data_IF_287342799631
#
_entry.id   IF_287342799631
#
_cell.length_a   1.000
_cell.length_b   1.000
_cell.length_c   1.000
_cell.angle_alpha   90.00
_cell.angle_beta   90.00
_cell.angle_gamma   90.00
#
_symmetry.space_group_name_H-M   'P 1'
#
loop_
_entity.id
_entity.type
_entity.pdbx_description
1 polymer ?
#
# COMPACT_ATOMS: atom_id res chain seq x y z
N UNK A 1 -34.39 64.31 -5.02
CA UNK A 1 -34.96 62.78 -4.43
C UNK A 1 -33.68 61.96 -4.57
N UNK A 2 -32.93 61.92 -3.43
CA UNK A 2 -31.38 60.91 -3.20
C UNK A 2 -32.03 59.73 -3.71
N UNK A 3 -31.37 58.98 -4.13
CA UNK A 3 -31.53 57.02 -4.04
C UNK A 3 -31.16 56.27 -2.88
N UNK A 4 -32.15 55.86 -2.41
CA UNK A 4 -31.58 54.99 -0.90
C UNK A 4 -30.92 53.82 -1.66
N UNK A 5 -29.94 54.42 -2.60
CA UNK A 5 -29.14 53.13 -2.79
C UNK A 5 -27.30 53.98 -3.43
N UNK A 6 -27.36 55.40 -2.80
CA UNK A 6 -26.51 56.23 -3.22
C UNK A 6 -25.81 56.18 -2.07
N UNK A 7 -25.55 55.46 -1.19
CA UNK A 7 -24.54 54.91 0.00
C UNK A 7 -23.33 53.81 -0.88
N UNK A 8 -22.40 55.07 -1.08
CA UNK A 8 -21.45 54.22 -1.69
C UNK A 8 -20.23 54.11 -0.65
N UNK A 9 -20.36 52.84 -0.60
CA UNK A 9 -19.88 51.90 0.76
C UNK A 9 -18.32 52.41 0.62
N UNK A 10 -17.88 53.63 1.98
CA UNK A 10 -16.96 53.79 1.85
C UNK A 10 -15.51 53.04 2.10
N UNK A 11 -14.48 53.43 1.36
CA UNK A 11 -13.39 52.67 1.06
C UNK A 11 -12.71 52.11 2.28
N UNK A 12 -13.28 52.57 3.47
CA UNK A 12 -12.91 51.46 4.52
C UNK A 12 -14.21 50.28 4.92
N UNK A 13 -15.16 50.68 4.54
CA UNK A 13 -16.14 49.67 4.41
C UNK A 13 -15.55 48.43 4.00
N UNK A 14 -15.22 48.59 2.59
CA UNK A 14 -14.74 47.92 1.71
C UNK A 14 -13.85 46.98 2.18
N UNK A 15 -13.01 47.71 2.47
CA UNK A 15 -11.45 47.19 2.97
C UNK A 15 -11.55 46.71 4.70
N UNK A 16 -12.59 46.84 5.25
CA UNK A 16 -13.09 46.02 6.56
C UNK A 16 -13.58 44.57 6.01
N UNK A 17 -14.42 44.65 5.09
CA UNK A 17 -14.87 43.33 4.50
C UNK A 17 -14.04 42.81 3.58
N UNK A 18 -12.78 43.33 2.80
CA UNK A 18 -12.69 42.27 2.31
C UNK A 18 -11.40 41.69 3.15
N UNK A 19 -10.76 42.29 4.23
CA UNK A 19 -10.37 41.78 5.59
C UNK A 19 -10.56 40.48 6.56
N UNK A 20 -12.17 41.23 6.65
CA UNK A 20 -13.15 39.82 6.92
C UNK A 20 -12.92 38.54 6.42
N UNK A 21 -13.17 38.88 4.87
CA UNK A 21 -13.02 37.57 4.10
C UNK A 21 -11.42 36.97 3.91
N UNK A 22 -10.78 37.63 3.87
CA UNK A 22 -9.27 37.23 3.67
C UNK A 22 -8.78 36.24 5.20
N UNK A 23 -8.92 36.84 6.57
CA UNK A 23 -8.98 36.37 7.67
C UNK A 23 -10.14 34.84 7.89
N UNK A 24 -11.35 35.15 7.64
CA UNK A 24 -11.95 34.05 7.07
C UNK A 24 -11.50 32.76 6.42
N UNK A 25 -11.17 33.12 5.24
CA UNK A 25 -10.34 32.28 4.79
C UNK A 25 -8.58 31.74 5.25
N UNK A 26 -8.23 32.37 5.52
CA UNK A 26 -6.94 31.81 5.85
C UNK A 26 -7.23 30.89 7.32
N UNK A 27 -8.71 31.01 8.28
CA UNK A 27 -8.83 30.72 9.74
C UNK A 27 -9.18 29.51 8.70
N UNK A 28 -10.43 29.33 8.12
CA UNK A 28 -10.79 27.87 7.59
C UNK A 28 -9.71 26.70 6.47
N UNK A 29 -8.46 27.78 5.96
CA UNK A 29 -7.99 27.22 5.07
C UNK A 29 -6.50 26.28 6.00
N UNK A 30 -6.26 27.13 6.89
CA UNK A 30 -5.58 26.60 8.27
C UNK A 30 -5.64 25.85 9.10
N UNK A 31 -7.15 25.63 9.46
CA UNK A 31 -8.06 24.49 9.83
C UNK A 31 -8.00 23.09 9.32
N UNK A 32 -8.08 23.52 7.86
CA UNK A 32 -8.35 22.12 6.96
C UNK A 32 -6.60 21.62 6.52
N UNK A 33 -5.70 22.50 6.68
CA UNK A 33 -4.23 22.20 6.56
C UNK A 33 -3.62 21.30 7.55
N UNK A 34 -4.42 22.09 8.88
CA UNK A 34 -3.99 21.41 10.26
C UNK A 34 -4.25 20.17 10.40
N UNK A 35 -5.66 19.80 9.78
CA UNK A 35 -6.43 18.46 9.83
C UNK A 35 -5.89 17.50 8.76
N UNK A 36 -5.45 18.10 7.92
CA UNK A 36 -4.22 16.94 7.10
C UNK A 36 -3.16 16.81 7.04
N UNK A 37 -2.62 17.89 7.67
CA UNK A 37 -1.20 17.81 7.87
C UNK A 37 -1.29 16.75 9.89
N UNK A 38 -1.92 16.77 10.32
CA UNK A 38 -2.04 15.86 11.38
C UNK A 38 -2.68 14.50 11.14
N UNK A 39 -3.38 13.92 10.15
CA UNK A 39 -3.49 12.88 9.37
C UNK A 39 -2.87 11.92 8.58
N UNK A 40 -1.88 12.67 7.87
CA UNK A 40 -0.61 12.41 6.67
C UNK A 40 0.51 12.04 8.41
N UNK A 41 0.93 13.03 9.48
CA UNK A 41 1.79 12.46 9.81
C UNK A 41 1.51 11.39 11.13
N UNK A 42 0.35 10.90 11.35
CA UNK A 42 0.07 9.72 12.16
C UNK A 42 -0.03 8.54 10.97
N UNK A 43 -0.62 8.67 9.54
CA UNK A 43 -0.31 7.79 8.53
C UNK A 43 1.12 7.27 8.74
N UNK A 44 1.90 8.41 8.33
CA UNK A 44 3.57 8.17 8.09
C UNK A 44 4.25 7.09 8.97
N UNK A 45 4.02 7.89 10.17
CA UNK A 45 4.52 6.81 11.29
C UNK A 45 3.94 5.12 11.35
N UNK A 46 2.85 4.76 10.96
CA UNK A 46 2.11 3.44 11.13
C UNK A 46 3.35 3.09 9.98
N UNK A 47 3.21 3.99 8.49
CA UNK A 47 4.11 3.07 7.13
C UNK A 47 5.45 2.92 7.88
N UNK A 48 6.29 4.22 8.61
CA UNK A 48 7.61 3.99 8.88
C UNK A 48 7.86 2.74 9.37
N UNK A 49 7.03 2.70 10.63
CA UNK A 49 7.18 1.13 11.55
C UNK A 49 6.91 -0.22 10.72
N UNK A 50 6.02 0.03 9.45
CA UNK A 50 5.49 -0.99 9.24
C UNK A 50 6.84 -1.28 8.23
N UNK A 51 7.52 -0.70 7.50
CA UNK A 51 8.36 -0.22 6.60
C UNK A 51 9.29 -1.37 7.11
N UNK A 52 10.01 -0.35 8.35
CA UNK A 52 11.13 -0.54 8.97
C UNK A 52 11.31 -2.07 9.86
N UNK A 53 9.77 -2.51 10.27
CA UNK A 53 9.73 -3.61 10.76
C UNK A 53 9.06 -5.22 10.13
N UNK A 54 8.88 -5.14 8.82
CA UNK A 54 8.26 -5.95 7.92
C UNK A 54 8.85 -5.94 6.71
N UNK A 55 8.74 -4.95 6.25
CA UNK A 55 8.85 -4.57 4.78
C UNK A 55 9.99 -4.67 4.27
N UNK A 56 11.51 -4.12 4.84
CA UNK A 56 12.37 -3.79 4.59
C UNK A 56 13.10 -5.02 4.76
N UNK A 57 12.91 -5.92 6.11
CA UNK A 57 13.64 -7.30 6.29
C UNK A 57 13.45 -7.96 5.24
N UNK A 58 12.12 -8.14 4.97
CA UNK A 58 11.28 -9.23 3.78
C UNK A 58 12.11 -9.16 2.41
N UNK A 59 11.73 -7.99 2.48
CA UNK A 59 12.36 -7.31 0.62
C UNK A 59 13.89 -7.43 0.75
N UNK A 60 14.45 -6.81 1.80
CA UNK A 60 16.12 -7.35 1.76
C UNK A 60 16.49 -9.38 1.63
N UNK A 61 15.84 -10.12 2.42
CA UNK A 61 15.88 -11.21 1.95
C UNK A 61 15.30 -11.93 0.70
N UNK A 62 14.20 -11.41 0.03
CA UNK A 62 13.72 -12.10 -1.52
C UNK A 62 14.51 -11.46 -1.90
N UNK A 63 15.16 -10.34 -2.13
CA UNK A 63 16.17 -9.23 -2.68
C UNK A 63 17.33 -9.93 -2.54
N UNK A 64 17.65 -10.41 -1.79
CA UNK A 64 19.34 -11.23 -1.82
C UNK A 64 18.92 -12.65 -2.37
N UNK A 65 18.18 -13.50 -2.42
CA UNK A 65 17.42 -14.39 -2.81
C UNK A 65 17.93 -14.67 -4.13
N UNK A 66 17.12 -14.00 -4.82
CA UNK A 66 16.61 -13.44 -6.33
C UNK A 66 18.53 -12.96 -6.86
N UNK A 67 18.76 -12.18 -6.24
CA UNK A 67 20.05 -11.95 -6.60
C UNK A 67 21.24 -13.01 -6.58
N UNK A 68 20.97 -13.73 -5.65
CA UNK A 68 21.86 -14.92 -5.88
C UNK A 68 22.21 -15.74 -6.66
N UNK A 69 20.76 -16.24 -6.80
CA UNK A 69 20.18 -17.32 -7.88
C UNK A 69 20.26 -16.84 -9.33
N UNK A 70 20.37 -15.78 -9.62
CA UNK A 70 20.66 -14.67 -11.05
C UNK A 70 21.81 -15.14 -11.21
N UNK A 71 22.84 -14.70 -10.26
CA UNK A 71 24.05 -14.04 -10.65
C UNK A 71 24.92 -15.70 -10.58
N UNK A 72 24.49 -16.75 -10.21
CA UNK A 72 24.66 -18.11 -9.96
C UNK A 72 24.27 -19.07 -11.72
N UNK A 73 22.97 -18.17 -12.37
CA UNK A 73 22.51 -18.76 -13.26
C UNK A 73 23.47 -18.23 -14.54
N UNK A 74 23.92 -16.57 -14.28
CA UNK A 74 24.84 -16.19 -15.43
C UNK A 74 26.26 -16.98 -15.14
N UNK A 75 26.56 -17.03 -14.36
CA UNK A 75 28.30 -17.58 -14.27
C UNK A 75 28.09 -19.10 -14.19
N UNK A 76 27.06 -19.64 -14.26
CA UNK A 76 26.88 -21.17 -14.59
C UNK A 76 26.77 -21.07 -16.60
N UNK A 77 25.98 -20.04 -17.12
CA UNK A 77 25.65 -20.16 -18.71
C UNK A 77 27.16 -19.28 -19.39
N UNK A 78 27.44 -18.37 -18.51
CA UNK A 78 29.06 -18.34 -18.82
C UNK A 78 29.97 -18.95 -19.14
N UNK A 79 30.07 -20.28 -18.13
CA UNK A 79 31.36 -21.20 -17.89
C UNK A 79 30.76 -22.86 -18.59
N UNK A 80 29.50 -22.99 -19.27
CA UNK A 80 28.85 -23.70 -19.64
C UNK A 80 29.33 -24.62 -20.83
N UNK A 81 31.11 -24.82 -20.62
CA UNK A 81 32.05 -25.84 -22.03
C UNK A 81 32.99 -26.69 -21.53
N UNK A 82 32.52 -27.09 -19.91
CA UNK A 82 33.67 -28.77 -20.14
C UNK A 82 33.04 -29.21 -18.97
N UNK A 83 31.93 -29.83 -18.59
CA UNK A 83 31.73 -30.70 -17.77
C UNK A 83 29.96 -31.42 -17.68
N UNK A 84 29.91 -32.24 -17.51
CA UNK A 84 28.58 -33.11 -17.37
C UNK A 84 27.54 -33.12 -16.54
N UNK A 85 28.53 -32.57 -14.68
CA UNK A 85 27.41 -32.51 -13.49
C UNK A 85 26.83 -30.83 -13.61
N UNK A 86 27.47 -29.77 -14.67
CA UNK A 86 26.38 -28.39 -14.54
C UNK A 86 24.98 -28.12 -15.00
N UNK A 87 24.69 -29.25 -16.05
CA UNK A 87 23.45 -28.95 -16.37
C UNK A 87 22.36 -29.39 -15.80
N UNK A 88 22.32 -30.01 -14.57
CA UNK A 88 21.06 -30.45 -13.51
C UNK A 88 21.31 -29.32 -12.42
N UNK A 89 22.90 -28.69 -12.09
CA UNK A 89 22.39 -27.67 -11.25
C UNK A 89 21.79 -26.61 -11.97
N UNK A 90 21.88 -25.94 -13.05
CA UNK A 90 21.44 -25.16 -14.07
C UNK A 90 19.68 -25.28 -14.52
N UNK A 91 19.47 -26.76 -14.14
CA UNK A 91 18.18 -27.03 -14.51
C UNK A 91 17.02 -26.29 -12.93
N UNK A 92 17.91 -27.14 -11.34
CA UNK A 92 17.95 -26.70 -10.65
C UNK A 92 17.51 -25.17 -9.89
N UNK A 93 18.71 -24.11 -10.70
CA UNK A 93 18.58 -23.08 -10.64
C UNK A 93 17.44 -22.65 -11.17
N UNK A 94 17.04 -22.63 -12.36
CA UNK A 94 16.34 -22.12 -13.16
C UNK A 94 15.01 -22.09 -12.67
N UNK A 95 15.02 -23.47 -11.69
CA UNK A 95 13.41 -24.10 -11.21
C UNK A 95 13.41 -22.91 -9.84
N UNK A 96 14.06 -22.97 -8.99
CA UNK A 96 14.26 -21.68 -7.96
C UNK A 96 14.08 -20.41 -8.27
N UNK A 97 14.70 -19.93 -9.46
CA UNK A 97 14.33 -18.77 -9.79
C UNK A 97 13.07 -18.59 -10.34
N UNK A 98 12.70 -19.54 -10.72
CA UNK A 98 11.03 -19.39 -11.46
C UNK A 98 9.87 -18.92 -10.07
N UNK A 99 10.33 -19.96 -8.81
CA UNK A 99 9.49 -19.78 -7.80
C UNK A 99 9.48 -18.79 -7.24
N UNK A 100 11.31 -18.37 -7.17
CA UNK A 100 11.53 -17.12 -6.73
C UNK A 100 11.09 -15.95 -7.55
N UNK A 101 10.59 -15.91 -8.44
CA UNK A 101 10.06 -14.52 -9.50
C UNK A 101 8.33 -14.65 -9.05
N UNK A 102 7.52 -15.80 -8.63
CA UNK A 102 6.58 -15.61 -8.31
C UNK A 102 5.75 -15.30 -6.75
N UNK A 103 6.87 -15.14 -6.08
CA UNK A 103 6.63 -14.54 -4.71
C UNK A 103 5.99 -12.86 -4.68
N UNK A 104 5.07 -13.27 -4.47
CA UNK A 104 4.82 -11.91 -4.30
C UNK A 104 4.42 -11.32 -2.48
N UNK A 105 4.81 -9.79 -2.40
CA UNK A 105 4.71 -9.13 -0.75
C UNK A 105 3.72 -9.83 0.11
N UNK A 106 2.81 -9.24 -0.86
CA UNK A 106 1.53 -9.38 -0.43
C UNK A 106 1.12 -11.24 0.42
N UNK A 107 2.18 -12.38 -0.43
CA UNK A 107 1.82 -13.71 0.30
C UNK A 107 2.52 -13.78 1.20
N UNK A 108 3.77 -13.10 1.31
CA UNK A 108 4.91 -13.53 2.81
C UNK A 108 4.94 -12.33 4.02
N UNK A 109 4.43 -11.60 3.84
CA UNK A 109 3.98 -10.30 4.91
C UNK A 109 3.21 -10.72 6.01
N UNK A 110 3.12 -11.01 6.92
CA UNK A 110 2.46 -11.35 8.35
C UNK A 110 1.36 -10.68 8.20
N UNK A 111 0.03 -11.09 8.47
CA UNK A 111 -1.35 -10.67 8.15
C UNK A 111 -0.97 -9.39 9.66
N UNK A 112 -1.24 -8.40 9.01
CA UNK A 112 -1.16 -7.56 10.22
C UNK A 112 -2.64 -7.08 11.02
N UNK A 113 -2.88 -7.84 12.18
CA UNK A 113 -4.28 -8.21 12.63
C UNK A 113 -4.65 -6.86 13.43
N UNK A 114 -3.42 -5.94 13.41
CA UNK A 114 -3.52 -4.31 14.27
C UNK A 114 -4.08 -3.56 13.11
N UNK A 115 -3.54 -3.40 12.00
CA UNK A 115 -4.76 -2.64 10.90
C UNK A 115 -5.56 -3.17 10.68
N UNK A 116 -6.12 -4.64 10.30
CA UNK A 116 -7.39 -5.18 10.30
C UNK A 116 -8.68 -4.70 11.72
N UNK A 117 -8.05 -4.46 12.60
CA UNK A 117 -8.46 -4.20 14.09
C UNK A 117 -8.93 -2.62 14.07
N UNK A 118 -7.89 -1.91 13.60
CA UNK A 118 -8.26 -0.55 13.65
C UNK A 118 -8.86 0.26 12.33
N UNK A 119 -8.64 -0.50 11.62
CA UNK A 119 -9.62 -0.39 9.99
C UNK A 119 -11.34 -1.00 10.35
N UNK A 120 -11.28 -1.86 11.23
CA UNK A 120 -12.75 -2.69 11.69
C UNK A 120 -13.10 -1.49 12.90
N UNK A 121 -12.54 -1.06 13.90
CA UNK A 121 -12.97 0.12 14.75
C UNK A 121 -13.28 1.39 13.85
N UNK A 122 -12.47 2.09 13.11
CA UNK A 122 -13.21 2.63 12.21
C UNK A 122 -14.36 2.57 11.34
N UNK A 123 -14.52 1.51 11.00
CA UNK A 123 -15.90 1.58 10.25
C UNK A 123 -16.98 1.00 11.56
N UNK A 124 -16.79 0.69 12.83
CA UNK A 124 -17.58 0.67 13.61
C UNK A 124 -18.01 1.86 14.25
N UNK A 125 -16.88 2.81 14.42
CA UNK A 125 -16.61 4.41 14.48
C UNK A 125 -17.48 5.05 13.55
N UNK A 126 -18.01 4.86 12.24
CA UNK A 126 -18.62 5.58 11.25
C UNK A 126 -19.79 5.04 11.54
N UNK A 127 -20.28 3.99 12.37
CA UNK A 127 -21.58 3.33 12.63
C UNK A 127 -22.45 4.43 13.50
N UNK A 128 -21.14 4.22 14.56
CA UNK A 128 -21.65 4.94 16.22
C UNK A 128 -22.00 6.30 15.82
N UNK A 129 -21.15 7.32 15.08
CA UNK A 129 -20.66 8.95 15.12
C UNK A 129 -21.95 9.14 13.59
N UNK A 130 -22.67 8.43 13.53
CA UNK A 130 -23.99 8.37 12.28
C UNK A 130 -25.13 9.05 13.86
N UNK A 131 -24.73 9.35 14.88
CA UNK A 131 -25.60 10.53 15.55
C UNK A 131 -24.84 11.90 16.11
N UNK A 132 -23.83 12.07 15.09
CA UNK A 132 -23.32 13.45 15.27
C UNK A 132 -24.02 14.44 13.31
N UNK A 133 -25.03 15.15 13.81
CA UNK A 133 -26.03 15.78 13.07
C UNK A 133 -25.16 15.86 11.97
N UNK A 134 -26.25 15.04 11.03
CA UNK A 134 -26.49 14.93 9.64
C UNK A 134 -26.18 16.17 8.52
N UNK A 135 -25.32 16.96 8.35
CA UNK A 135 -25.49 17.56 7.54
C UNK A 135 -26.48 17.21 6.53
N UNK A 136 -27.00 18.16 5.91
CA UNK A 136 -29.01 17.53 4.87
C UNK A 136 -28.21 16.78 3.35
N UNK A 137 -27.02 18.24 3.01
CA UNK A 137 -26.23 17.13 1.80
C UNK A 137 -25.74 16.35 1.71
N UNK A 138 -25.40 15.22 3.00
CA UNK A 138 -24.53 14.01 3.56
C UNK A 138 -25.70 13.28 2.92
N UNK A 139 -26.95 13.19 3.93
CA UNK A 139 -28.32 12.21 3.78
C UNK A 139 -28.92 12.00 2.24
N UNK A 140 -28.90 13.25 1.73
CA UNK A 140 -28.83 13.25 0.15
C UNK A 140 -27.75 12.18 -0.96
N UNK A 141 -26.43 12.48 -0.80
CA UNK A 141 -25.72 12.09 -1.29
C UNK A 141 -26.11 10.33 -1.18
N UNK A 142 -25.92 10.09 0.57
CA UNK A 142 -26.03 8.64 0.34
C UNK A 142 -27.04 7.87 -0.11
N UNK A 143 -28.41 8.45 -0.17
CA UNK A 143 -29.24 7.85 -0.55
C UNK A 143 -29.29 7.73 -2.36
N UNK A 144 -28.36 8.57 -2.96
CA UNK A 144 -27.99 8.70 -4.24
C UNK A 144 -27.19 7.10 -4.65
N UNK A 145 -25.90 7.43 -3.59
CA UNK A 145 -25.25 5.88 -3.70
C UNK A 145 -25.49 5.11 -3.56
N UNK A 146 -26.71 4.53 -2.42
CA UNK A 146 -27.24 3.07 -2.44
C UNK A 146 -28.25 3.09 -4.16
N UNK A 147 -28.67 4.17 -4.35
CA UNK A 147 -29.45 3.71 -5.53
C UNK A 147 -28.73 3.57 -7.34
N UNK A 148 -26.93 3.91 -7.12
CA UNK A 148 -26.56 3.52 -7.52
C UNK A 148 -25.83 1.83 -7.24
N UNK A 149 -25.53 1.40 -5.95
CA UNK A 149 -25.20 -0.07 -5.86
C UNK A 149 -26.77 -1.52 -5.92
N UNK A 150 -27.64 -0.66 -5.83
CA UNK A 150 -28.59 -1.72 -6.44
C UNK A 150 -28.92 -1.84 -7.91
N UNK A 151 -28.52 -0.74 -8.62
CA UNK A 151 -28.45 -0.86 -10.09
C UNK A 151 -26.89 -1.94 -10.58
N UNK A 152 -25.36 -1.75 -9.56
CA UNK A 152 -24.58 -2.75 -10.02
C UNK A 152 -24.84 -3.71 -9.61
N UNK A 153 -25.39 -4.36 -8.72
CA UNK A 153 -26.21 -5.58 -8.39
C UNK A 153 -26.87 -6.07 -8.94
N UNK A 154 -27.93 -5.84 -9.94
CA UNK A 154 -28.64 -6.21 -10.98
C UNK A 154 -27.64 -6.56 -12.49
N UNK A 155 -26.38 -6.13 -12.42
CA UNK A 155 -25.64 -6.71 -13.58
C UNK A 155 -24.48 -7.21 -13.46
N UNK A 156 -25.28 -8.74 -14.05
CA UNK A 156 -24.40 -9.84 -13.82
C UNK A 156 -23.12 -9.73 -14.62
N UNK A 157 -21.76 -9.70 -13.64
CA UNK A 157 -20.54 -9.97 -14.95
C UNK A 157 -19.73 -10.11 -13.74
N UNK A 158 -19.45 -9.82 -12.47
CA UNK A 158 -17.52 -10.28 -11.50
C UNK A 158 -17.64 -11.03 -10.34
N UNK A 159 -17.71 -12.27 -10.72
CA UNK A 159 -17.28 -13.14 -9.52
C UNK A 159 -16.49 -13.83 -10.10
N UNK A 160 -15.36 -13.33 -9.66
CA UNK A 160 -13.65 -14.19 -10.03
C UNK A 160 -13.27 -14.49 -8.15
N UNK A 161 -13.30 -15.24 -7.75
CA UNK A 161 -13.01 -15.39 -6.35
C UNK A 161 -11.74 -15.71 -6.75
N UNK A 162 -10.65 -14.63 -6.00
CA UNK A 162 -9.42 -15.01 -5.97
C UNK A 162 -8.73 -15.67 -5.08
N UNK A 163 -9.38 -16.67 -4.69
CA UNK A 163 -8.96 -17.85 -3.60
C UNK A 163 -8.03 -19.07 -3.97
N UNK A 164 -8.09 -19.07 -5.20
CA UNK A 164 -7.60 -20.47 -5.79
C UNK A 164 -6.05 -20.02 -6.31
N UNK A 165 -5.44 -19.00 -5.72
CA UNK A 165 -4.01 -18.81 -6.44
C UNK A 165 -3.38 -19.25 -5.55
N UNK A 166 -2.65 -20.28 -5.58
CA UNK A 166 -1.69 -21.24 -4.83
C UNK A 166 -0.49 -20.12 -4.15
N UNK A 167 -0.80 -19.39 -2.53
CA UNK A 167 -0.28 -18.83 -1.83
C UNK A 167 0.56 -19.13 -1.42
N UNK A 168 2.01 -18.95 -1.75
CA UNK A 168 3.49 -19.50 -1.32
C UNK A 168 3.52 -18.97 0.00
N UNK A 169 3.79 -19.44 0.62
CA UNK A 169 3.92 -19.36 2.83
C UNK A 169 5.57 -18.70 2.93
N UNK A 170 5.52 -18.16 3.83
CA UNK A 170 6.71 -17.75 4.88
C UNK A 170 7.42 -19.47 4.59
N UNK A 171 7.03 -20.58 4.97
CA UNK A 171 8.24 -21.58 5.12
C UNK A 171 8.92 -22.07 3.75
N UNK A 172 7.99 -21.71 2.71
CA UNK A 172 8.35 -21.75 0.89
C UNK A 172 9.52 -21.10 0.75
N UNK A 173 9.24 -19.72 1.16
CA UNK A 173 10.99 -18.81 1.17
C UNK A 173 12.09 -19.93 2.08
N UNK A 174 12.01 -19.92 2.98
CA UNK A 174 12.79 -20.73 4.21
C UNK A 174 13.00 -21.97 3.06
N UNK A 175 12.54 -22.37 2.72
CA UNK A 175 12.81 -23.78 1.51
C UNK A 175 13.92 -23.72 0.54
N UNK A 176 13.38 -22.35 -0.23
CA UNK A 176 13.99 -21.80 -1.49
C UNK A 176 15.53 -21.49 -1.03
N UNK A 177 15.10 -20.63 0.38
CA UNK A 177 16.88 -20.02 0.86
C UNK A 177 17.53 -21.63 0.53
N UNK A 178 17.25 -22.26 1.80
CA UNK A 178 18.34 -23.66 1.99
C UNK A 178 18.52 -24.63 0.96
N UNK A 179 17.92 -24.49 -0.27
CA UNK A 179 17.85 -24.82 -1.43
C UNK A 179 19.27 -24.16 -2.48
N UNK A 180 18.88 -22.79 -2.34
CA UNK A 180 19.99 -21.54 -3.08
C UNK A 180 21.13 -22.14 -1.85
N UNK A 181 21.13 -21.99 -1.03
CA UNK A 181 22.79 -22.18 0.05
C UNK A 181 23.04 -24.14 -0.53
N UNK A 182 22.31 -24.94 -0.59
CA UNK A 182 22.78 -26.22 -0.96
C UNK A 182 23.37 -26.08 -2.17
N UNK A 183 23.12 -25.37 -2.92
CA UNK A 183 23.26 -25.03 -4.44
C UNK A 183 24.69 -24.33 -4.49
N UNK A 184 24.62 -23.36 -3.09
CA UNK A 184 25.97 -22.51 -3.50
C UNK A 184 27.17 -23.67 -3.00
N UNK A 185 26.86 -23.97 -1.73
CA UNK A 185 28.23 -24.99 -0.86
C UNK A 185 28.22 -26.39 -2.21
N UNK A 186 27.41 -26.29 -3.21
CA UNK A 186 27.56 -27.41 -4.30
C UNK A 186 28.71 -26.55 -5.10
N UNK A 187 28.61 -25.75 -5.36
CA UNK A 187 29.69 -25.03 -6.06
C UNK A 187 30.48 -24.79 -5.53
N UNK A 188 31.03 -24.52 -4.63
CA UNK A 188 32.06 -24.25 -3.34
C UNK A 188 32.02 -22.58 -2.93
N UNK A 189 30.89 -21.90 -3.37
CA UNK A 189 30.56 -20.80 -3.23
C UNK A 189 30.27 -20.73 -1.51
N UNK A 190 31.18 -19.95 -0.73
CA UNK A 190 30.35 -19.31 0.25
C UNK A 190 29.24 -17.91 -0.12
N UNK A 191 28.45 -17.29 0.52
CA UNK A 191 27.99 -16.69 0.78
C UNK A 191 27.48 -16.29 2.24
N UNK A 192 27.93 -15.19 2.09
CA UNK A 192 26.87 -14.11 3.26
C UNK A 192 26.35 -13.81 3.16
N UNK A 193 25.05 -13.97 4.44
CA UNK A 193 23.64 -13.35 4.10
C UNK A 193 23.42 -11.68 5.36
N UNK A 194 24.45 -11.29 5.52
CA UNK A 194 24.49 -10.30 6.67
C UNK A 194 23.71 -9.48 6.26
#
# INVERSE_FOLDING_TARGET
>A
MDSPWDEEAGPNTIRDSEWTKISSEFTTTGYREGITAGKESALQEGFDAGFATIGAPIGREVGILRGTIFALLDSLSLNGGDSPGPKSVLIEARSIAYQLSRIRFSEIAPRDVEAEAHALEHLKMDEEDAEIEENDEIAQKRQMEGLEDMLARLTPGDHSDPSEQYKLTLEDVQNLKRQTLSLCTTMGLSVDWS
#
